data_IF_278631842017
#
_entry.id   IF_278631842017
#
_cell.length_a   1.000
_cell.length_b   1.000
_cell.length_c   1.000
_cell.angle_alpha   90.00
_cell.angle_beta   90.00
_cell.angle_gamma   90.00
#
_symmetry.space_group_name_H-M   'P 1'
#
loop_
_entity.id
_entity.type
_entity.pdbx_description
1 polymer ?
#
# COMPACT_ATOMS: atom_id res chain seq x y z
N UNK A 1 29.99 -21.67 4.62
CA UNK A 1 29.36 -20.79 4.06
C UNK A 1 27.80 -20.65 4.61
N UNK A 2 27.68 -20.36 6.04
CA UNK A 2 25.96 -20.99 6.10
C UNK A 2 25.12 -19.37 5.98
N UNK A 3 24.73 -19.05 4.78
CA UNK A 3 23.46 -18.29 4.78
C UNK A 3 22.66 -17.85 6.12
N UNK A 4 23.53 -16.70 6.81
CA UNK A 4 22.27 -16.13 7.32
C UNK A 4 20.99 -15.79 7.02
N UNK A 5 20.08 -16.56 7.14
CA UNK A 5 18.29 -16.12 6.63
C UNK A 5 18.06 -15.00 7.79
N UNK A 6 17.56 -13.79 7.28
CA UNK A 6 16.88 -12.86 7.68
C UNK A 6 15.95 -13.39 8.60
N UNK A 7 16.04 -12.61 8.98
CA UNK A 7 14.70 -12.77 10.55
C UNK A 7 13.59 -12.81 10.16
N UNK A 8 13.25 -12.06 9.17
CA UNK A 8 12.29 -11.20 8.30
C UNK A 8 12.59 -10.76 7.09
N UNK A 9 11.24 -11.26 6.12
CA UNK A 9 10.93 -11.01 4.61
C UNK A 9 9.79 -10.39 4.58
N UNK A 10 9.91 -9.64 3.83
CA UNK A 10 8.87 -8.86 3.06
C UNK A 10 8.55 -9.20 1.27
N UNK A 11 7.33 -9.41 1.57
CA UNK A 11 6.85 -10.00 0.26
C UNK A 11 5.85 -9.40 -0.71
N UNK A 12 6.07 -8.56 -1.45
CA UNK A 12 4.88 -8.32 -2.73
C UNK A 12 5.35 -7.97 -3.88
N UNK A 13 4.53 -7.77 -4.76
CA UNK A 13 4.66 -7.33 -6.37
C UNK A 13 5.07 -5.92 -6.25
N UNK A 14 6.02 -5.00 -7.44
CA UNK A 14 5.97 -4.25 -7.71
C UNK A 14 5.05 -3.51 -8.45
N UNK A 15 4.15 -2.49 -8.35
CA UNK A 15 3.33 -2.39 -8.84
C UNK A 15 2.91 -0.86 -9.16
N UNK A 16 2.19 -0.23 -10.14
CA UNK A 16 1.82 1.24 -10.20
C UNK A 16 0.38 1.23 -10.35
N UNK A 17 -0.22 2.14 -9.39
CA UNK A 17 -1.75 2.58 -9.11
C UNK A 17 -2.06 3.79 -9.72
N UNK A 18 -3.33 3.85 -10.74
CA UNK A 18 -3.86 4.83 -11.39
C UNK A 18 -5.33 5.19 -11.03
N UNK A 19 -5.54 5.40 -9.54
CA UNK A 19 -7.01 5.36 -9.34
C UNK A 19 -7.34 6.66 -9.70
N UNK A 20 -8.93 7.06 -9.63
CA UNK A 20 -9.45 8.18 -9.63
C UNK A 20 -9.43 9.19 -8.53
N UNK A 21 -9.14 10.19 -8.34
CA UNK A 21 -9.90 11.24 -7.41
C UNK A 21 -11.15 10.96 -7.40
N UNK A 22 -10.73 10.87 -5.59
CA UNK A 22 -12.28 10.70 -4.58
C UNK A 22 -12.38 9.47 -4.70
N UNK A 23 -12.09 8.78 -5.34
CA UNK A 23 -11.54 6.94 -4.98
C UNK A 23 -11.16 6.11 -4.45
N UNK A 24 -10.86 5.37 -3.74
CA UNK A 24 -10.18 4.90 -2.83
C UNK A 24 -9.14 4.07 -3.34
N UNK A 25 -8.06 3.35 -2.57
CA UNK A 25 -7.01 2.18 -3.22
C UNK A 25 -6.13 1.70 -2.24
N UNK A 26 -6.18 0.47 -2.46
CA UNK A 26 -5.54 -0.38 -1.37
C UNK A 26 -4.11 -0.95 -1.72
N UNK A 27 -3.68 -0.98 -0.31
CA UNK A 27 -1.89 -1.31 -0.16
C UNK A 27 -2.13 -2.61 0.53
N UNK A 28 -1.39 -3.65 -0.07
CA UNK A 28 -1.60 -4.82 0.27
C UNK A 28 0.38 -5.37 0.74
N UNK A 29 0.47 -6.17 1.79
CA UNK A 29 1.55 -6.45 2.09
C UNK A 29 1.69 -7.67 2.94
N UNK A 30 2.68 -8.45 2.44
CA UNK A 30 2.92 -9.46 3.47
C UNK A 30 4.31 -9.35 3.86
N UNK A 31 4.64 -9.47 5.49
CA UNK A 31 5.73 -9.76 5.92
C UNK A 31 5.86 -11.38 6.78
N UNK A 32 6.78 -12.04 6.75
CA UNK A 32 7.09 -13.53 7.36
C UNK A 32 7.98 -13.40 7.93
N UNK A 33 8.18 -13.82 9.37
CA UNK A 33 9.23 -13.87 9.86
C UNK A 33 9.47 -14.58 11.04
N UNK A 34 10.57 -14.88 11.69
CA UNK A 34 11.40 -15.90 12.66
C UNK A 34 10.43 -15.11 13.75
N UNK A 35 9.59 -15.75 14.63
CA UNK A 35 9.05 -14.73 15.89
C UNK A 35 10.31 -15.23 16.86
N UNK A 36 10.74 -16.02 17.15
CA UNK A 36 11.88 -16.27 17.94
C UNK A 36 13.38 -15.29 17.52
N UNK A 37 13.32 -15.25 16.27
CA UNK A 37 14.28 -14.08 16.16
C UNK A 37 14.27 -12.77 16.26
N UNK A 38 13.07 -12.37 15.67
CA UNK A 38 12.45 -10.70 15.55
C UNK A 38 11.28 -10.52 17.02
N UNK A 39 10.96 -11.35 17.27
CA UNK A 39 9.68 -10.84 18.35
C UNK A 39 8.58 -10.23 18.13
N UNK A 40 8.31 -9.53 18.53
CA UNK A 40 7.36 -8.19 18.20
C UNK A 40 7.85 -7.49 16.98
N UNK A 41 7.06 -8.05 16.14
CA UNK A 41 6.92 -7.21 14.33
C UNK A 41 6.69 -5.58 14.55
N UNK A 42 7.08 -4.87 14.07
CA UNK A 42 6.00 -3.98 13.49
C UNK A 42 6.12 -3.77 12.34
N UNK A 43 4.58 -3.53 11.75
CA UNK A 43 4.69 -3.66 9.95
C UNK A 43 3.47 -2.15 9.53
N UNK A 44 4.47 -1.54 8.79
CA UNK A 44 3.48 0.05 8.31
C UNK A 44 4.11 0.19 6.88
N UNK A 45 2.80 0.84 6.59
CA UNK A 45 3.53 1.66 5.37
C UNK A 45 3.89 2.78 5.31
N UNK A 46 5.16 3.31 4.75
CA UNK A 46 5.92 4.54 4.46
C UNK A 46 5.56 5.55 3.34
N UNK A 47 4.92 6.66 3.16
CA UNK A 47 5.79 7.59 1.73
C UNK A 47 6.05 8.76 2.63
N UNK A 48 7.27 8.61 1.42
CA UNK A 48 8.37 10.17 1.87
C UNK A 48 8.75 9.94 3.65
N UNK A 49 9.02 8.62 3.87
CA UNK A 49 9.75 8.74 5.39
C UNK A 49 8.80 8.55 6.39
N UNK A 50 7.37 9.17 5.98
CA UNK A 50 6.31 9.12 7.12
C UNK A 50 5.50 7.66 6.92
N UNK A 51 5.24 7.38 8.62
CA UNK A 51 4.57 6.33 8.84
C UNK A 51 2.68 7.02 8.30
N UNK A 52 2.04 5.99 7.83
CA UNK A 52 0.60 6.50 7.21
C UNK A 52 -0.56 6.00 8.20
N UNK A 53 -0.74 7.27 9.47
CA UNK A 53 -1.17 6.90 10.72
C UNK A 53 -2.35 7.88 10.66
N UNK A 54 -2.43 8.81 10.22
CA UNK A 54 -3.57 9.70 9.90
C UNK A 54 -5.58 8.92 9.79
N UNK A 55 -5.81 8.30 10.97
CA UNK A 55 -7.50 7.55 11.08
C UNK A 55 -8.59 7.95 10.26
N UNK A 56 -8.43 8.94 9.98
CA UNK A 56 -9.56 9.52 8.48
C UNK A 56 -9.04 9.34 7.35
N UNK A 57 -7.87 8.77 7.04
CA UNK A 57 -7.05 9.31 5.57
C UNK A 57 -6.86 7.61 5.05
N UNK A 58 -6.28 6.99 6.62
CA UNK A 58 -5.92 5.60 6.42
C UNK A 58 -6.67 4.63 6.82
N UNK A 59 -7.19 3.49 6.63
CA UNK A 59 -7.98 2.43 6.92
C UNK A 59 -6.65 1.23 7.22
N UNK A 60 -6.20 0.81 8.54
CA UNK A 60 -5.62 -0.16 8.25
C UNK A 60 -5.87 -1.63 8.93
N UNK A 61 -5.91 -2.55 8.04
CA UNK A 61 -6.41 -3.61 8.98
C UNK A 61 -4.98 -4.63 8.86
N UNK A 62 -4.97 -5.57 9.82
CA UNK A 62 -3.68 -6.32 10.24
C UNK A 62 -4.03 -7.82 10.55
N UNK A 63 -3.27 -8.82 9.45
CA UNK A 63 -3.61 -10.50 9.17
C UNK A 63 -2.91 -11.05 10.31
N UNK A 64 -2.39 -11.68 10.74
CA UNK A 64 -1.21 -13.00 11.65
C UNK A 64 -1.89 -14.29 11.36
N UNK A 65 -0.89 -15.07 10.68
CA UNK A 65 -1.07 -15.85 10.48
C UNK A 65 0.03 -16.89 11.04
N UNK A 66 -0.06 -17.90 11.56
CA UNK A 66 1.02 -19.25 12.18
C UNK A 66 1.13 -19.97 11.25
N UNK A 67 2.39 -20.45 10.50
CA UNK A 67 2.65 -21.52 9.55
C UNK A 67 2.94 -22.64 10.48
N UNK A 68 4.20 -22.61 11.43
CA UNK A 68 4.62 -23.31 12.15
C UNK A 68 4.76 -22.84 13.43
N UNK A 69 5.37 -23.58 14.41
CA UNK A 69 5.83 -22.97 15.61
C UNK A 69 6.63 -21.59 16.06
N UNK A 70 7.47 -21.47 14.82
CA UNK A 70 8.34 -20.53 14.53
C UNK A 70 8.01 -19.34 13.56
N UNK A 71 7.40 -20.13 12.20
CA UNK A 71 7.31 -18.81 11.58
C UNK A 71 6.34 -18.16 11.68
N UNK A 72 5.74 -16.84 11.06
CA UNK A 72 4.68 -16.06 11.39
C UNK A 72 4.79 -15.35 10.02
N UNK A 73 3.17 -15.39 9.21
CA UNK A 73 3.31 -14.32 8.09
C UNK A 73 1.81 -13.33 8.79
N UNK A 74 2.38 -11.90 8.68
CA UNK A 74 1.69 -10.86 9.00
C UNK A 74 1.17 -10.03 7.48
N UNK A 75 -0.21 -10.12 7.45
CA UNK A 75 -0.25 -9.38 6.13
C UNK A 75 -0.84 -7.84 6.64
N UNK A 76 -0.86 -6.85 6.02
CA UNK A 76 -1.09 -5.77 6.18
C UNK A 76 -1.69 -4.55 5.37
N UNK A 77 -2.54 -4.66 5.46
CA UNK A 77 -3.86 -4.15 4.39
C UNK A 77 -4.14 -2.32 4.63
N UNK A 78 -3.66 -1.89 3.79
CA UNK A 78 -3.90 -0.15 3.74
C UNK A 78 -4.95 0.40 3.24
N UNK A 79 -6.04 0.72 3.36
CA UNK A 79 -6.78 1.50 2.27
C UNK A 79 -6.78 3.16 2.44
N UNK A 80 -6.34 3.96 1.35
CA UNK A 80 -6.52 5.52 0.98
C UNK A 80 -7.55 5.71 1.00
N UNK A 81 -8.08 6.23 1.53
CA UNK A 81 -9.76 7.05 1.72
C UNK A 81 -9.40 8.54 0.71
N UNK A 82 -10.33 8.68 -0.28
CA UNK A 82 -10.62 10.16 -0.64
C UNK A 82 -9.48 10.85 -1.55
N UNK A 83 -8.72 9.71 -2.33
CA UNK A 83 -7.66 10.10 -3.26
C UNK A 83 -7.52 11.62 -3.84
N UNK A 84 -6.43 12.64 -3.40
CA UNK A 84 -6.51 14.03 -3.97
C UNK A 84 -4.93 13.64 -4.82
N UNK A 85 -4.79 14.33 -5.92
CA UNK A 85 -3.61 14.14 -6.49
C UNK A 85 -2.73 14.78 -5.76
N UNK A 86 -2.32 15.47 -4.20
CA UNK A 86 -1.16 15.40 -2.99
C UNK A 86 -1.01 13.81 -2.50
N UNK A 87 -1.82 12.86 -2.90
CA UNK A 87 -1.42 11.26 -2.15
C UNK A 87 -0.72 10.57 -3.22
N UNK A 88 -0.38 11.64 -4.34
CA UNK A 88 0.43 10.55 -5.26
C UNK A 88 1.53 10.64 -4.76
N UNK A 89 2.84 9.28 -4.84
CA UNK A 89 3.76 9.29 -4.74
C UNK A 89 3.93 8.14 -4.33
N UNK A 90 5.52 7.51 -4.30
CA UNK A 90 5.81 6.11 -3.63
C UNK A 90 5.73 5.79 -2.65
N UNK A 91 5.19 4.71 -2.45
CA UNK A 91 4.60 3.87 -0.92
C UNK A 91 5.63 2.46 -0.61
N UNK A 92 5.92 2.73 0.30
CA UNK A 92 6.93 1.56 0.89
C UNK A 92 6.09 0.71 2.27
N UNK A 93 6.50 -0.71 2.09
CA UNK A 93 6.06 -1.22 3.32
C UNK A 93 7.45 -1.61 4.18
N UNK A 94 7.38 -1.58 5.31
CA UNK A 94 8.70 -1.81 5.91
C UNK A 94 8.01 -3.04 7.23
N UNK A 95 8.88 -3.86 7.74
CA UNK A 95 8.63 -4.70 9.04
C UNK A 95 9.93 -4.24 9.60
N UNK A 96 9.82 -4.31 11.05
CA UNK A 96 11.06 -3.90 11.94
C UNK A 96 10.46 -5.00 13.25
N UNK A 97 12.02 -5.61 12.90
CA UNK A 97 11.92 -6.57 14.37
C UNK A 97 12.29 -5.18 15.41
N UNK A 98 11.68 -5.84 16.56
CA UNK A 98 12.33 -5.28 17.86
C UNK A 98 14.03 -5.67 18.13
N UNK A 99 14.49 -6.74 17.47
CA UNK A 99 15.96 -6.83 18.20
C UNK A 99 16.75 -5.84 16.33
N UNK A 100 16.47 -5.08 15.79
CA UNK A 100 17.28 -4.15 14.91
C UNK A 100 17.26 -4.96 13.28
N UNK A 101 16.37 -5.98 13.23
CA UNK A 101 16.49 -6.06 11.82
C UNK A 101 15.17 -5.65 11.02
N UNK A 102 15.65 -4.92 9.70
CA UNK A 102 14.56 -3.94 9.23
C UNK A 102 14.60 -4.96 7.76
N UNK A 103 12.94 -5.33 7.23
CA UNK A 103 12.89 -5.79 5.83
C UNK A 103 12.01 -4.32 5.02
N UNK A 104 12.47 -4.15 3.88
CA UNK A 104 11.66 -3.30 3.20
C UNK A 104 11.13 -4.55 1.96
N UNK A 105 9.85 -3.89 1.56
CA UNK A 105 9.33 -3.87 0.20
C UNK A 105 9.88 -3.43 -0.79
N UNK A 106 9.32 -3.29 -1.64
CA UNK A 106 9.61 -2.68 -3.21
C UNK A 106 8.73 -1.16 -3.24
N UNK A 107 8.86 -0.65 -3.94
CA UNK A 107 7.96 0.91 -4.16
C UNK A 107 6.76 -0.07 -4.74
N UNK A 108 5.47 1.29 -4.11
CA UNK A 108 4.79 1.01 -4.68
C UNK A 108 4.30 2.42 -5.24
N UNK A 109 3.88 2.41 -6.84
CA UNK A 109 3.84 3.88 -6.94
C UNK A 109 2.10 4.10 -7.08
N UNK A 110 1.49 5.32 -6.87
CA UNK A 110 0.43 5.82 -6.89
C UNK A 110 0.21 6.62 -7.61
N UNK A 111 -0.35 7.21 -9.02
CA UNK A 111 -0.92 8.10 -9.43
C UNK A 111 -2.10 8.37 -9.43
N UNK A 112 -2.56 9.71 -8.88
CA UNK A 112 -4.20 10.10 -8.51
C UNK A 112 -4.35 10.49 -9.76
N UNK A 113 -5.33 9.86 -10.61
CA UNK A 113 -5.93 10.69 -12.14
C UNK A 113 -7.02 11.94 -11.78
N UNK A 114 -6.54 13.18 -12.27
CA UNK A 114 -7.95 13.96 -12.89
C UNK A 114 -9.18 13.14 -13.13
N UNK A 115 -10.48 13.60 -13.08
CA UNK A 115 -11.72 13.45 -13.96
C UNK A 115 -10.84 13.55 -14.95
N UNK A 116 -11.23 13.03 -16.13
CA UNK A 116 -10.97 13.28 -17.83
C UNK A 116 -12.89 13.68 -17.57
N UNK A 117 -12.55 15.23 -17.23
CA UNK A 117 -13.76 16.13 -18.23
C UNK A 117 -14.57 15.57 -19.76
N UNK A 118 -15.41 15.06 -19.64
CA UNK A 118 -16.05 14.07 -20.27
C UNK A 118 -16.66 15.29 -20.97
N UNK A 119 -15.70 16.13 -22.06
CA UNK A 119 -17.04 17.06 -22.62
C UNK A 119 -17.79 16.89 -23.38
N UNK A 120 -19.39 16.43 -22.72
CA UNK A 120 -20.43 16.51 -23.25
C UNK A 120 -21.08 17.46 -24.77
N UNK A 121 -20.30 17.03 -25.82
CA UNK A 121 -20.55 17.12 -26.96
C UNK A 121 -22.58 17.69 -26.66
N UNK A 122 -22.39 19.00 -26.70
CA UNK A 122 -23.93 19.12 -26.85
C UNK A 122 -24.64 19.08 -28.25
N UNK A 123 -25.13 18.11 -28.75
CA UNK A 123 -25.17 17.86 -29.88
C UNK A 123 -26.59 18.88 -29.80
N UNK A 124 -26.77 20.12 -30.05
CA UNK A 124 -27.85 20.96 -30.24
C UNK A 124 -27.78 21.98 -31.17
N UNK A 125 -28.46 21.76 -32.35
CA UNK A 125 -29.05 22.74 -33.38
C UNK A 125 -29.87 21.81 -34.44
N UNK A 126 -31.13 21.63 -34.42
CA UNK A 126 -32.67 22.95 -34.44
C UNK A 126 -32.44 22.62 -36.31
N UNK A 127 -34.01 22.18 -36.40
CA UNK A 127 -34.48 22.53 -37.58
C UNK A 127 -34.89 23.49 -38.74
N UNK A 128 -34.35 23.30 -40.16
CA UNK A 128 -35.15 24.10 -40.81
C UNK A 128 -35.32 23.96 -42.13
N UNK A 129 -36.85 24.29 -42.79
CA UNK A 129 -36.93 23.32 -43.93
C UNK A 129 -36.67 23.72 -45.17
N UNK A 130 -37.25 23.32 -46.22
CA UNK A 130 -38.23 23.83 -46.63
C UNK A 130 -39.66 22.80 -46.07
#
# INVERSE_FOLDING_TARGET
>A
MNQEKDAVEVIYTQKTLNPARGSSVKLSCDARYDFKQCGLLHVAWFQNEAELTQPRKYHTTVNETISDQRMRRRQVVTEILNLTPEDSGAFQCRAECQLKDTAMGHLIIINVQGMRNITLAHGGSTKAGP
#
